data_IF_315759950098
#
_entry.id   IF_315759950098
#
_cell.length_a   1.000
_cell.length_b   1.000
_cell.length_c   1.000
_cell.angle_alpha   90.00
_cell.angle_beta   90.00
_cell.angle_gamma   90.00
#
_symmetry.space_group_name_H-M   'P 1'
#
loop_
_entity.id
_entity.type
_entity.pdbx_description
1 polymer ?
#
# COMPACT_ATOMS: atom_id res chain seq x y z
N UNK A 1 10.52 18.92 5.47
CA UNK A 1 10.43 17.90 4.38
C UNK A 1 11.24 16.91 4.10
N UNK A 2 9.92 15.31 4.50
CA UNK A 2 10.96 14.53 4.51
C UNK A 2 10.88 14.09 3.61
N UNK A 3 12.45 13.36 2.90
CA UNK A 3 13.13 13.00 1.99
C UNK A 3 12.02 11.90 1.42
N UNK A 4 11.88 11.98 -0.14
CA UNK A 4 11.22 11.06 -0.50
C UNK A 4 12.50 9.98 -1.29
N UNK A 5 12.53 8.66 -0.48
CA UNK A 5 12.97 7.39 -0.91
C UNK A 5 12.86 7.86 -1.71
N UNK A 6 13.80 7.10 -3.26
CA UNK A 6 13.92 7.05 -4.21
C UNK A 6 13.41 5.05 -4.75
N UNK A 7 12.52 4.95 -4.97
CA UNK A 7 12.25 3.50 -5.57
C UNK A 7 13.95 2.98 -6.04
N UNK A 8 14.35 3.82 -7.34
CA UNK A 8 16.17 3.74 -7.48
C UNK A 8 16.93 3.24 -6.23
N UNK A 9 16.58 3.42 -5.21
CA UNK A 9 17.63 3.49 -3.61
C UNK A 9 17.33 1.80 -3.16
N UNK A 10 16.41 1.02 -3.35
CA UNK A 10 15.84 0.15 -2.82
C UNK A 10 16.02 -1.08 -3.76
N UNK A 11 15.75 -0.81 -4.92
CA UNK A 11 15.74 -1.93 -6.13
C UNK A 11 17.58 -2.56 -6.72
N UNK A 12 17.97 -3.57 -7.13
CA UNK A 12 18.67 -3.53 -7.64
C UNK A 12 19.07 -3.02 -9.04
N UNK A 13 20.00 -3.38 -10.32
CA UNK A 13 20.55 -2.82 -11.65
C UNK A 13 19.15 -3.32 -12.12
N UNK A 14 19.35 -4.98 -11.73
CA UNK A 14 18.43 -5.72 -12.57
C UNK A 14 17.12 -5.35 -12.42
N UNK A 15 16.44 -5.28 -10.94
CA UNK A 15 15.39 -5.64 -10.50
C UNK A 15 14.92 -3.84 -11.11
N UNK A 16 15.70 -2.56 -11.53
CA UNK A 16 15.18 -1.33 -11.95
C UNK A 16 14.79 -1.70 -13.65
N UNK A 17 15.94 -2.58 -14.44
CA UNK A 17 15.82 -2.75 -15.70
C UNK A 17 14.55 -3.54 -16.11
N UNK A 18 14.12 -4.58 -15.06
CA UNK A 18 13.41 -5.48 -15.72
C UNK A 18 11.69 -4.30 -15.33
N UNK A 19 11.57 -3.85 -14.01
CA UNK A 19 10.45 -2.68 -13.96
C UNK A 19 10.53 -1.78 -14.95
N UNK A 20 10.98 -1.08 -15.46
CA UNK A 20 11.60 0.01 -16.20
C UNK A 20 10.64 -0.98 -17.60
N UNK A 21 10.99 -2.04 -18.26
CA UNK A 21 10.47 -3.13 -19.31
C UNK A 21 9.04 -2.90 -18.93
N UNK A 22 8.83 -3.24 -18.03
CA UNK A 22 7.28 -3.81 -17.64
C UNK A 22 6.72 -2.86 -17.71
N UNK A 23 7.01 -1.80 -17.00
CA UNK A 23 6.04 -0.17 -16.94
C UNK A 23 5.88 0.38 -18.26
N UNK A 24 7.07 0.07 -19.35
CA UNK A 24 7.31 0.35 -20.91
C UNK A 24 5.74 -0.55 -21.45
N UNK A 25 6.08 -1.71 -21.13
CA UNK A 25 4.96 -2.28 -22.01
C UNK A 25 3.65 -1.85 -21.43
N UNK A 26 2.86 -1.92 -20.03
CA UNK A 26 2.19 -1.88 -18.98
C UNK A 26 1.30 -0.57 -19.67
N UNK A 27 2.50 0.54 -19.81
CA UNK A 27 2.20 2.18 -20.35
C UNK A 27 1.40 2.18 -21.78
N UNK A 28 1.87 1.34 -22.50
CA UNK A 28 1.74 0.79 -24.03
C UNK A 28 0.06 0.77 -23.90
N UNK A 29 -0.42 -0.12 -22.92
CA UNK A 29 -1.85 0.06 -23.19
C UNK A 29 -2.36 0.19 -22.13
N UNK A 30 -2.19 1.14 -21.22
CA UNK A 30 -3.24 2.31 -20.49
C UNK A 30 -2.60 3.45 -19.77
N UNK A 31 -3.24 4.01 -19.41
CA UNK A 31 -2.33 5.64 -18.79
C UNK A 31 -2.26 5.58 -17.45
N UNK A 32 -1.17 5.34 -16.66
CA UNK A 32 -1.13 5.42 -15.23
C UNK A 32 -1.10 6.76 -14.66
N UNK A 33 -1.93 6.79 -13.76
CA UNK A 33 -2.21 7.68 -12.58
C UNK A 33 -0.79 7.91 -11.57
N UNK A 34 -1.05 6.81 -11.41
CA UNK A 34 0.19 6.10 -10.49
C UNK A 34 1.04 4.78 -10.62
N UNK A 35 1.83 4.38 -10.40
CA UNK A 35 2.34 3.35 -9.85
C UNK A 35 3.42 3.19 -8.52
N UNK A 36 2.65 2.43 -8.13
CA UNK A 36 3.46 2.24 -6.61
C UNK A 36 4.39 0.97 -6.17
N UNK A 37 5.52 1.29 -5.78
CA UNK A 37 6.16 -0.05 -5.68
C UNK A 37 5.66 -0.54 -4.23
N UNK A 38 4.78 -1.88 -3.63
CA UNK A 38 4.51 -1.62 -2.58
C UNK A 38 5.20 -3.27 -1.89
N UNK A 39 4.48 -4.01 -1.12
CA UNK A 39 5.03 -4.91 -0.62
C UNK A 39 6.48 -4.64 0.86
N UNK A 40 7.51 -5.58 0.42
CA UNK A 40 8.83 -5.71 1.29
C UNK A 40 9.41 -4.62 0.83
N UNK A 41 9.46 -3.80 -0.45
CA UNK A 41 10.17 -2.56 -0.94
C UNK A 41 9.63 -1.62 0.14
N UNK A 42 8.40 -1.31 0.25
CA UNK A 42 7.66 -0.19 0.86
C UNK A 42 7.58 -0.56 2.28
N UNK A 43 7.54 -1.43 2.67
CA UNK A 43 7.19 -1.90 4.52
C UNK A 43 8.26 -1.87 5.10
N UNK A 44 9.82 -1.49 4.60
CA UNK A 44 10.84 -1.60 4.79
C UNK A 44 11.88 -3.19 5.27
N UNK A 45 11.24 -4.13 4.82
CA UNK A 45 11.93 -5.29 5.16
C UNK A 45 12.01 -6.20 3.46
N UNK A 46 12.52 -5.37 2.39
CA UNK A 46 13.32 -6.32 1.30
C UNK A 46 13.95 -7.19 1.59
N UNK A 47 13.82 -8.29 1.04
CA UNK A 47 15.05 -9.32 0.77
C UNK A 47 15.74 -9.55 -0.80
N UNK A 48 16.78 -9.51 -1.09
CA UNK A 48 17.15 -10.03 -2.12
C UNK A 48 16.15 -10.52 -3.56
N UNK A 49 15.64 -11.08 -3.14
CA UNK A 49 14.16 -12.31 -3.84
C UNK A 49 12.89 -11.77 -3.62
N UNK A 50 12.82 -10.56 -3.36
CA UNK A 50 11.28 -9.97 -2.80
C UNK A 50 10.94 -10.07 -4.30
N UNK A 51 9.34 -10.10 -4.77
CA UNK A 51 8.98 -9.65 -6.13
C UNK A 51 8.89 -7.85 -5.93
N UNK A 52 8.62 -7.78 -6.97
CA UNK A 52 8.24 -6.42 -7.50
C UNK A 52 6.63 -6.45 -7.53
N UNK A 53 6.12 -5.57 -6.34
CA UNK A 53 4.61 -5.34 -6.27
C UNK A 53 4.32 -4.02 -6.85
N UNK A 54 3.87 -4.39 -8.34
CA UNK A 54 3.50 -2.71 -8.79
C UNK A 54 2.53 -2.61 -9.23
N UNK A 55 1.74 -1.65 -7.73
CA UNK A 55 0.47 -1.12 -7.79
C UNK A 55 0.41 -0.11 -8.80
N UNK A 56 -0.95 -0.09 -9.57
CA UNK A 56 -1.25 1.47 -10.62
C UNK A 56 -2.52 1.53 -10.17
N UNK A 57 -2.70 2.97 -10.29
CA UNK A 57 -4.50 3.72 -10.78
C UNK A 57 -4.22 3.72 -12.66
N UNK A 58 -5.08 3.28 -13.04
CA UNK A 58 -5.20 3.79 -14.28
C UNK A 58 -6.18 4.40 -14.32
N UNK A 59 -6.44 5.65 -15.77
CA UNK A 59 -7.09 6.21 -16.05
C UNK A 59 -7.80 5.29 -17.19
N UNK A 60 -9.09 4.85 -17.51
CA UNK A 60 -9.46 4.47 -18.79
C UNK A 60 -9.84 6.03 -19.53
N UNK A 61 -10.35 5.56 -21.30
CA UNK A 61 -10.28 6.44 -21.99
C UNK A 61 -12.30 6.56 -21.27
N UNK A 62 -12.59 7.62 -21.57
CA UNK A 62 -13.62 7.97 -21.24
C UNK A 62 -14.90 7.57 -21.70
N UNK A 63 -15.06 7.25 -23.29
CA UNK A 63 -15.79 6.88 -24.50
C UNK A 63 -15.98 5.11 -23.61
N UNK A 64 -14.40 4.32 -23.44
CA UNK A 64 -14.58 3.11 -22.96
C UNK A 64 -15.75 2.81 -21.71
N UNK A 65 -15.88 3.76 -20.87
CA UNK A 65 -16.76 4.10 -19.81
C UNK A 65 -18.37 3.62 -19.56
N UNK A 66 -18.35 4.41 -21.06
CA UNK A 66 -19.84 4.99 -21.59
C UNK A 66 -20.75 3.57 -22.44
N UNK A 67 -19.91 2.61 -22.90
CA UNK A 67 -20.00 1.64 -23.79
C UNK A 67 -21.35 0.92 -22.35
N UNK A 68 -22.00 0.23 -24.04
CA UNK A 68 -22.61 -1.15 -23.26
C UNK A 68 -21.16 -2.46 -23.02
N UNK A 69 -20.12 -2.16 -23.62
CA UNK A 69 -19.26 -3.32 -22.68
C UNK A 69 -17.76 -2.46 -22.12
N UNK A 70 -18.35 -2.55 -20.79
CA UNK A 70 -17.31 -1.63 -19.35
C UNK A 70 -16.32 -2.55 -19.05
N UNK A 71 -15.23 -2.26 -19.63
CA UNK A 71 -13.53 -3.17 -19.60
C UNK A 71 -14.13 -3.47 -17.65
N UNK A 72 -13.56 -4.48 -17.27
CA UNK A 72 -12.97 -4.74 -15.96
C UNK A 72 -12.64 -3.74 -15.08
N UNK A 73 -12.89 -3.09 -14.04
CA UNK A 73 -12.06 -2.12 -13.04
C UNK A 73 -10.72 -2.53 -12.96
N UNK A 74 -10.41 -3.72 -12.81
CA UNK A 74 -8.72 -4.03 -12.27
C UNK A 74 -8.19 -5.16 -13.34
N UNK A 75 -7.15 -4.91 -13.68
CA UNK A 75 -6.03 -5.65 -14.83
C UNK A 75 -5.11 -5.79 -13.41
N UNK A 76 -4.56 -7.12 -13.85
CA UNK A 76 -3.51 -8.25 -13.10
C UNK A 76 -2.48 -8.49 -13.80
N UNK A 77 -1.04 -8.80 -14.03
CA UNK A 77 -0.63 -9.34 -14.35
C UNK A 77 0.69 -9.88 -13.51
N UNK A 78 0.60 -11.38 -13.40
CA UNK A 78 1.89 -12.31 -12.38
C UNK A 78 2.88 -12.71 -13.50
N UNK A 79 4.10 -12.43 -13.76
CA UNK A 79 4.76 -12.86 -14.02
C UNK A 79 6.40 -12.94 -14.02
N UNK A 80 6.83 -13.91 -14.60
CA UNK A 80 9.12 -13.76 -14.34
C UNK A 80 9.42 -13.27 -15.51
N UNK A 81 9.75 -12.32 -14.92
CA UNK A 81 10.51 -11.41 -16.16
C UNK A 81 11.79 -11.62 -16.19
N UNK A 82 13.01 -11.96 -17.07
CA UNK A 82 14.47 -11.98 -16.54
C UNK A 82 14.61 -12.71 -15.00
N UNK A 83 14.20 -13.48 -14.37
CA UNK A 83 14.17 -14.28 -13.32
C UNK A 83 13.72 -13.33 -12.08
N UNK A 84 13.17 -11.82 -12.41
CA UNK A 84 12.65 -11.24 -11.37
C UNK A 84 10.70 -11.41 -11.30
N UNK A 85 10.46 -12.19 -10.63
CA UNK A 85 8.69 -11.71 -10.19
C UNK A 85 8.10 -10.41 -10.46
N UNK A 86 7.27 -10.40 -10.66
CA UNK A 86 6.46 -9.59 -11.07
C UNK A 86 4.71 -9.48 -10.93
N UNK A 87 4.58 -8.48 -9.63
CA UNK A 87 2.98 -8.89 -9.48
C UNK A 87 2.50 -7.60 -9.80
N UNK A 88 2.00 -6.89 -10.92
CA UNK A 88 1.26 -5.82 -11.39
C UNK A 88 -0.03 -5.75 -10.97
N UNK A 89 -0.87 -5.27 -10.30
CA UNK A 89 -2.31 -4.84 -10.40
C UNK A 89 -2.60 -3.32 -10.97
N UNK A 90 -3.54 -3.67 -11.75
CA UNK A 90 -3.70 -1.98 -11.90
C UNK A 90 -5.41 -1.23 -12.15
N UNK A 91 -5.87 -0.90 -11.15
CA UNK A 91 -7.37 -0.27 -10.53
C UNK A 91 -7.55 1.09 -11.37
N UNK A 92 -9.10 0.88 -12.21
CA UNK A 92 -9.18 1.84 -13.17
C UNK A 92 -9.76 3.37 -11.42
N UNK A 93 -9.52 4.67 -12.31
CA UNK A 93 -9.44 5.65 -11.66
C UNK A 93 -10.55 5.89 -10.29
N UNK A 94 -12.07 5.87 -10.92
CA UNK A 94 -13.31 5.51 -10.23
C UNK A 94 -13.06 4.52 -9.16
N UNK A 95 -12.91 3.41 -9.60
CA UNK A 95 -13.03 2.56 -8.50
C UNK A 95 -11.79 2.85 -6.97
N UNK A 96 -10.64 3.02 -7.52
CA UNK A 96 -9.47 3.90 -6.63
C UNK A 96 -10.10 4.50 -5.69
N UNK A 97 -10.89 5.67 -5.85
CA UNK A 97 -11.54 6.95 -5.95
C UNK A 97 -12.07 6.53 -4.77
N UNK A 98 -13.20 5.82 -5.18
CA UNK A 98 -14.22 4.91 -3.91
C UNK A 98 -14.09 4.34 -3.37
N UNK A 99 -13.17 3.47 -3.47
CA UNK A 99 -12.13 2.86 -2.20
C UNK A 99 -11.42 3.42 -1.28
N UNK A 100 -10.67 4.74 -1.70
CA UNK A 100 -10.37 5.37 -0.94
C UNK A 100 -11.32 6.08 0.12
N UNK A 101 -12.26 6.97 -0.69
CA UNK A 101 -12.94 7.60 0.16
C UNK A 101 -14.19 6.06 1.21
N UNK A 102 -13.73 4.86 0.82
CA UNK A 102 -14.71 3.47 1.99
C UNK A 102 -13.24 3.43 2.99
N UNK A 103 -11.88 3.99 2.23
CA UNK A 103 -10.78 3.78 3.87
C UNK A 103 -10.34 2.65 3.14
N UNK A 104 -10.32 2.53 2.17
CA UNK A 104 -8.89 1.11 1.82
C UNK A 104 -7.75 1.53 1.42
N UNK A 105 -7.01 1.02 2.39
CA UNK A 105 -5.15 1.49 2.94
C UNK A 105 -4.29 1.15 1.28
N UNK A 106 -4.67 0.30 0.98
CA UNK A 106 -4.29 -0.31 -0.56
C UNK A 106 -4.28 0.73 -1.47
N UNK A 107 -5.38 1.27 -1.88
CA UNK A 107 -5.49 3.11 -3.02
C UNK A 107 -4.89 4.33 -2.36
N UNK A 108 -5.35 3.90 -0.85
CA UNK A 108 -4.42 5.53 0.32
C UNK A 108 -2.73 5.51 -0.11
N UNK A 109 -2.23 4.21 0.33
CA UNK A 109 -1.10 4.28 -0.21
C UNK A 109 -0.07 4.32 -1.11
N UNK A 110 -1.06 3.93 -2.41
CA UNK A 110 -0.34 4.24 -3.74
C UNK A 110 -0.36 5.85 -4.43
N UNK A 111 -1.13 6.53 -3.54
CA UNK A 111 -1.81 7.86 -3.53
C UNK A 111 -0.24 8.63 -2.58
N UNK A 112 -0.47 8.33 -1.65
CA UNK A 112 -0.28 8.98 -0.09
C UNK A 112 1.35 8.43 -0.09
N UNK A 113 2.09 7.47 -0.60
CA UNK A 113 2.95 6.58 -0.10
C UNK A 113 4.57 7.12 -0.79
N UNK A 114 5.21 6.81 -0.38
CA UNK A 114 6.90 7.48 -0.87
C UNK A 114 7.06 6.56 -2.43
N UNK A 115 7.12 5.45 -2.05
CA UNK A 115 7.76 4.40 -3.24
C UNK A 115 7.07 4.47 -4.38
N UNK A 116 6.95 5.73 -5.06
CA UNK A 116 6.43 5.58 -6.50
C UNK A 116 7.16 5.69 -7.48
N UNK A 117 7.22 4.64 -8.47
CA UNK A 117 7.44 4.39 -9.55
C UNK A 117 7.42 5.21 -10.21
N UNK A 118 6.16 5.68 -11.06
CA UNK A 118 5.88 6.72 -11.79
C UNK A 118 4.67 7.25 -11.24
N UNK A 119 4.53 8.44 -11.75
CA UNK A 119 3.26 9.33 -11.61
C UNK A 119 3.49 10.01 -12.41
N UNK A 120 1.84 10.74 -12.28
CA UNK A 120 1.18 11.80 -13.88
C UNK A 120 1.28 13.38 -12.88
N UNK A 121 0.95 14.10 -13.67
CA UNK A 121 0.70 15.80 -13.22
C UNK A 121 -0.33 15.49 -12.43
N UNK A 122 -1.31 14.89 -12.58
CA UNK A 122 -2.53 14.50 -11.98
C UNK A 122 -2.57 14.26 -10.45
N UNK A 123 -1.70 13.28 -10.69
CA UNK A 123 -1.38 12.51 -9.14
C UNK A 123 -1.05 13.94 -8.22
N UNK A 124 -0.49 14.78 -8.65
CA UNK A 124 -0.09 16.24 -7.71
C UNK A 124 -0.75 16.92 -7.30
N UNK A 125 -2.16 17.47 -8.31
CA UNK A 125 -3.21 17.42 -7.86
C UNK A 125 -4.58 16.89 -7.26
N UNK A 126 -4.36 15.71 -6.98
CA UNK A 126 -4.73 14.43 -6.31
C UNK A 126 -4.84 14.15 -5.14
N UNK A 127 -2.99 13.94 -4.50
CA UNK A 127 -2.52 13.94 -3.56
C UNK A 127 -3.35 14.98 -2.31
N UNK A 128 -3.60 16.40 -2.63
CA UNK A 128 -3.65 16.76 -1.18
C UNK A 128 -5.19 16.87 -1.04
N UNK A 129 -5.94 16.25 -2.22
CA UNK A 129 -7.82 16.60 -1.50
C UNK A 129 -7.94 14.82 -0.89
N UNK A 130 -6.45 13.59 -1.04
CA UNK A 130 -6.78 12.39 -0.83
C UNK A 130 -6.56 12.46 0.91
N UNK A 131 -5.28 13.28 0.79
CA UNK A 131 -5.10 13.62 2.06
C UNK A 131 -5.46 14.25 3.13
N UNK A 132 -6.24 15.47 2.28
CA UNK A 132 -7.64 16.01 3.25
C UNK A 132 -8.89 15.38 3.16
N UNK A 133 -8.93 14.07 2.76
CA UNK A 133 -10.40 13.27 2.82
C UNK A 133 -9.97 12.12 3.67
N UNK A 134 -8.86 11.81 4.55
CA UNK A 134 -8.61 10.92 5.31
C UNK A 134 -9.81 10.70 6.57
N UNK A 135 -10.14 9.32 6.68
CA UNK A 135 -11.10 9.31 7.89
C UNK A 135 -11.29 8.28 8.31
N UNK A 136 -12.05 8.18 9.47
CA UNK A 136 -11.78 7.15 10.66
C UNK A 136 -12.30 5.45 9.81
N UNK A 137 -12.82 5.66 8.46
CA UNK A 137 -13.48 4.48 7.89
C UNK A 137 -11.71 3.82 7.75
N UNK A 138 -10.93 3.98 7.69
CA UNK A 138 -9.69 3.28 7.39
C UNK A 138 -9.30 2.31 8.64
N UNK A 139 -9.44 2.50 9.17
CA UNK A 139 -9.91 1.49 10.32
C UNK A 139 -9.98 0.11 10.50
N UNK A 140 -11.36 -0.44 9.59
CA UNK A 140 -11.54 -1.14 9.35
C UNK A 140 -10.99 -1.72 8.32
N UNK A 141 -10.09 -1.35 7.34
CA UNK A 141 -8.70 -1.70 6.32
C UNK A 141 -7.83 -2.30 7.06
N UNK A 142 -7.40 -1.25 7.89
CA UNK A 142 -5.99 -1.90 8.88
C UNK A 142 -6.16 -2.59 9.40
N UNK A 143 -7.15 -2.74 10.68
CA UNK A 143 -7.80 -4.10 11.21
C UNK A 143 -8.26 -5.35 10.76
N UNK A 144 -9.06 -5.09 9.56
CA UNK A 144 -9.27 -6.26 8.42
C UNK A 144 -8.01 -7.31 8.03
N UNK A 145 -7.02 -6.00 7.68
CA UNK A 145 -6.34 -6.77 7.06
C UNK A 145 -4.69 -7.52 8.34
N UNK A 146 -4.60 -6.42 9.18
CA UNK A 146 -4.11 -6.87 10.17
C UNK A 146 -4.48 -8.64 11.21
N UNK A 147 -5.95 -8.49 11.36
CA UNK A 147 -6.94 -9.89 10.98
C UNK A 147 -6.71 -11.19 10.38
N UNK A 148 -6.20 -10.75 8.89
CA UNK A 148 -6.13 -11.84 8.37
C UNK A 148 -4.87 -12.11 8.01
N UNK A 149 -3.64 -11.20 8.18
CA UNK A 149 -2.31 -11.86 8.60
C UNK A 149 -2.17 -12.48 9.43
N UNK A 150 -3.04 -12.36 11.02
CA UNK A 150 -2.56 -12.60 11.71
C UNK A 150 -2.63 -14.43 11.99
N UNK A 151 -3.55 -14.86 11.29
CA UNK A 151 -4.22 -16.21 11.08
C UNK A 151 -3.40 -16.71 10.31
N UNK A 152 -2.64 -16.38 9.20
CA UNK A 152 -1.64 -16.76 8.07
C UNK A 152 -0.54 -17.31 9.12
N UNK A 153 -0.35 -15.93 10.56
CA UNK A 153 1.07 -16.26 11.03
C UNK A 153 1.00 -17.44 11.91
N UNK A 154 -0.16 -17.73 12.38
CA UNK A 154 -0.59 -18.96 13.18
C UNK A 154 -0.74 -20.21 12.54
N UNK A 155 -1.12 -20.21 11.24
CA UNK A 155 -1.18 -21.28 10.37
C UNK A 155 0.32 -21.84 10.03
N UNK A 156 1.08 -20.67 9.53
CA UNK A 156 2.85 -21.01 9.19
C UNK A 156 3.50 -19.81 9.25
N UNK A 157 4.06 -19.75 10.74
CA UNK A 157 4.64 -18.50 11.36
C UNK A 157 5.84 -18.44 10.55
N UNK A 158 6.00 -17.23 10.12
CA UNK A 158 7.10 -16.87 9.03
C UNK A 158 7.42 -15.59 9.91
N UNK A 159 8.73 -15.11 9.50
CA UNK A 159 9.44 -13.77 10.01
C UNK A 159 7.95 -12.38 8.76
N UNK A 160 8.40 -12.86 7.51
CA UNK A 160 7.72 -11.79 6.88
C UNK A 160 6.07 -11.80 7.28
N UNK A 161 5.46 -12.74 7.82
CA UNK A 161 3.88 -12.53 8.00
C UNK A 161 3.71 -12.03 9.13
N UNK A 162 4.48 -12.18 10.03
CA UNK A 162 4.20 -11.54 11.76
C UNK A 162 5.01 -10.32 11.40
N UNK A 163 5.97 -9.58 10.44
CA UNK A 163 6.35 -8.22 9.93
C UNK A 163 5.17 -8.06 9.36
N UNK A 164 4.34 -8.43 8.55
CA UNK A 164 2.93 -7.81 8.03
C UNK A 164 1.61 -7.53 8.93
N UNK A 165 1.73 -8.37 10.18
CA UNK A 165 0.87 -8.05 10.91
C UNK A 165 1.10 -6.91 12.17
N UNK A 166 2.56 -6.76 12.28
CA UNK A 166 3.12 -5.39 12.51
C UNK A 166 2.86 -4.34 11.94
N UNK A 167 3.27 -4.24 10.59
CA UNK A 167 3.29 -3.49 9.45
C UNK A 167 1.79 -2.69 9.72
N UNK A 168 0.65 -3.49 9.52
CA UNK A 168 -0.53 -3.18 8.57
C UNK A 168 -1.20 -2.60 10.60
N UNK A 169 -1.21 -2.78 11.71
CA UNK A 169 -1.26 -2.31 12.63
C UNK A 169 -1.04 -0.98 12.63
N UNK A 170 0.50 -0.80 13.03
CA UNK A 170 1.69 0.07 13.54
C UNK A 170 0.61 1.58 12.08
N UNK A 171 0.95 0.92 10.92
CA UNK A 171 0.38 2.04 9.64
C UNK A 171 -1.00 2.24 10.27
N UNK A 172 -1.87 1.31 10.81
CA UNK A 172 -3.06 2.17 10.73
C UNK A 172 -3.36 2.89 12.37
N UNK A 173 -2.80 2.36 13.09
CA UNK A 173 -2.55 3.36 14.72
C UNK A 173 -1.89 4.51 14.01
N UNK A 174 -1.13 4.50 13.31
CA UNK A 174 0.29 6.08 13.22
C UNK A 174 -1.16 6.59 12.51
N UNK A 175 -1.64 5.84 11.24
CA UNK A 175 -2.71 6.79 10.56
C UNK A 175 -3.80 7.25 11.53
N UNK A 176 -4.27 6.53 11.89
CA UNK A 176 -5.55 7.12 13.03
C UNK A 176 -5.28 8.58 13.96
N UNK A 177 -3.90 7.71 14.97
CA UNK A 177 -3.09 9.25 15.75
C UNK A 177 -2.71 10.35 15.28
N UNK A 178 -2.47 10.25 14.07
CA UNK A 178 -1.37 11.41 13.73
C UNK A 178 -1.89 12.05 12.21
N UNK A 179 -2.82 11.44 11.60
CA UNK A 179 -3.83 11.31 10.35
C UNK A 179 -2.31 11.41 8.95
N UNK A 180 -0.77 11.20 9.29
CA UNK A 180 0.31 10.85 8.49
C UNK A 180 -0.08 9.23 8.39
N UNK A 181 0.89 9.12 6.74
CA UNK A 181 0.51 7.90 6.45
C UNK A 181 2.06 7.46 6.64
N UNK A 182 2.33 6.31 7.35
CA UNK A 182 3.50 5.75 7.09
C UNK A 182 3.52 3.90 7.05
N UNK A 183 4.24 3.62 5.77
CA UNK A 183 4.36 2.29 5.30
C UNK A 183 5.26 1.76 6.06
N UNK A 184 6.66 2.07 5.86
CA UNK A 184 7.63 1.57 6.48
C UNK A 184 7.38 1.14 7.95
N UNK A 185 7.46 -0.23 7.92
CA UNK A 185 7.29 -0.52 9.75
C UNK A 185 8.61 -0.13 10.45
N UNK A 186 9.80 -0.21 9.83
CA UNK A 186 11.21 -0.03 10.62
C UNK A 186 11.04 1.47 11.11
N UNK A 187 10.40 2.28 10.45
CA UNK A 187 10.14 3.81 10.78
C UNK A 187 9.72 3.95 11.94
N UNK A 188 8.38 3.00 12.59
CA UNK A 188 7.61 3.08 13.48
C UNK A 188 7.72 2.69 14.41
N UNK A 189 8.83 1.32 14.65
CA UNK A 189 9.27 0.40 15.49
C UNK A 189 9.68 1.34 16.92
N UNK A 190 10.57 2.38 16.49
CA UNK A 190 10.92 3.36 18.04
C UNK A 190 10.14 4.02 18.35
N UNK A 191 9.04 4.24 17.73
CA UNK A 191 7.76 5.47 17.95
C UNK A 191 6.83 4.31 18.77
N UNK A 192 6.47 3.52 18.88
CA UNK A 192 5.68 2.35 19.27
C UNK A 192 6.46 1.40 20.16
N UNK A 193 7.49 1.65 20.39
CA UNK A 193 8.69 0.82 21.80
C UNK A 193 8.61 -0.70 21.22
N UNK A 194 8.82 -1.31 20.04
CA UNK A 194 9.29 -2.11 19.36
C UNK A 194 10.46 -2.44 18.56
N UNK A 195 11.68 -1.84 19.05
CA UNK A 195 12.62 -1.47 18.50
C UNK A 195 13.36 -3.20 18.01
N UNK A 196 13.19 -3.49 19.20
CA UNK A 196 13.86 -5.49 19.10
C UNK A 196 13.21 -5.48 17.85
N UNK A 197 11.65 -5.75 17.02
CA UNK A 197 11.37 -6.27 15.77
C UNK A 197 11.95 -6.03 14.69
N UNK A 198 13.03 -4.98 14.72
CA UNK A 198 14.70 -5.25 13.67
C UNK A 198 14.90 -6.07 13.49
N UNK A 199 15.22 -7.64 14.47
CA UNK A 199 15.70 -8.76 14.47
C UNK A 199 14.97 -9.58 13.55
N UNK A 200 13.53 -9.16 13.35
CA UNK A 200 12.51 -10.17 12.70
C UNK A 200 12.79 -9.41 11.32
N UNK A 201 13.34 -8.54 10.87
CA UNK A 201 13.72 -7.67 9.46
C UNK A 201 15.14 -8.68 9.21
N UNK A 202 16.11 -8.73 9.94
CA UNK A 202 17.18 -9.14 9.68
C UNK A 202 16.70 -10.66 9.69
N UNK A 203 15.97 -11.69 10.49
CA UNK A 203 15.86 -12.77 10.35
C UNK A 203 14.71 -12.97 8.49
N UNK A 204 13.79 -11.99 7.67
CA UNK A 204 13.56 -11.63 6.53
C UNK A 204 14.29 -11.83 6.07
N UNK A 205 15.25 -11.12 5.81
CA UNK A 205 16.45 -10.68 4.91
C UNK A 205 17.16 -11.66 4.91
N UNK A 206 17.24 -13.07 6.11
CA UNK A 206 18.03 -14.23 5.69
C UNK A 206 17.21 -15.05 4.57
N UNK A 207 16.43 -14.98 4.38
CA UNK A 207 15.37 -15.79 3.52
C UNK A 207 13.96 -15.32 3.66
N UNK A 208 13.18 -15.99 2.41
CA UNK A 208 11.56 -15.20 2.07
C UNK A 208 10.63 -15.98 3.08
N UNK A 209 10.76 -17.47 3.30
CA UNK A 209 10.15 -18.30 3.91
C UNK A 209 11.06 -18.64 5.47
N UNK A 210 12.11 -17.82 6.01
CA UNK A 210 12.83 -18.15 7.39
C UNK A 210 11.42 -18.23 8.27
N UNK A 211 11.18 -19.79 8.87
CA UNK A 211 10.31 -19.64 9.68
C UNK A 211 10.86 -19.17 10.95
N UNK A 212 9.64 -18.75 11.98
CA UNK A 212 9.60 -18.11 13.61
C UNK A 212 9.18 -19.77 13.84
N UNK A 213 10.40 -19.66 15.01
CA UNK A 213 10.00 -21.43 16.14
C UNK A 213 8.70 -20.71 17.14
N UNK A 214 8.24 -21.89 17.41
CA UNK A 214 6.20 -21.36 18.19
C UNK A 214 6.77 -20.74 19.30
N UNK A 215 7.67 -20.84 20.03
CA UNK A 215 8.94 -20.07 21.32
C UNK A 215 8.48 -18.32 21.01
N UNK A 216 9.32 -18.04 19.64
CA UNK A 216 8.86 -16.61 19.23
C UNK A 216 7.55 -16.05 18.96
N UNK A 217 6.43 -17.01 18.36
CA UNK A 217 5.67 -16.53 18.14
C UNK A 217 4.42 -16.48 19.41
N UNK A 218 4.59 -17.62 20.42
CA UNK A 218 4.29 -17.20 21.89
C UNK A 218 4.67 -15.94 22.58
N UNK A 219 5.74 -15.57 22.25
CA UNK A 219 6.58 -14.37 23.09
C UNK A 219 5.83 -12.83 22.23
N UNK A 220 5.75 -13.06 20.98
CA UNK A 220 5.03 -11.83 20.49
C UNK A 220 3.61 -11.80 20.53
N UNK A 221 2.83 -12.64 21.12
CA UNK A 221 1.23 -12.45 21.25
C UNK A 221 0.50 -11.83 21.84
N UNK A 222 1.10 -11.57 23.05
CA UNK A 222 0.97 -10.47 24.40
C UNK A 222 0.78 -8.78 23.80
N UNK A 223 2.33 -8.83 22.87
CA UNK A 223 2.74 -7.56 22.39
C UNK A 223 1.40 -7.35 20.64
N UNK A 224 0.98 -8.37 19.80
CA UNK A 224 -0.01 -8.32 19.19
C UNK A 224 -1.19 -7.93 19.42
N UNK A 225 -1.33 -8.24 20.51
CA UNK A 225 -2.73 -8.25 21.10
C UNK A 225 -2.60 -7.17 21.74
N UNK A 226 -1.63 -6.49 22.30
CA UNK A 226 -1.63 -5.07 23.05
C UNK A 226 -1.71 -3.90 21.51
N UNK A 227 -1.03 -4.39 20.19
CA UNK A 227 -1.41 -3.59 19.32
C UNK A 227 -2.47 -3.45 18.41
N UNK A 228 -3.26 -4.54 18.16
CA UNK A 228 -4.78 -4.37 18.42
C UNK A 228 -5.88 -3.69 19.46
N UNK A 229 -5.31 -3.82 20.53
CA UNK A 229 -5.96 -3.07 21.71
C UNK A 229 -5.93 -1.26 21.03
N UNK A 230 -4.32 -1.13 21.55
CA UNK A 230 -4.38 0.35 20.83
C UNK A 230 -5.05 0.75 19.33
N UNK A 231 -4.75 -0.19 18.25
CA UNK A 231 -5.36 -0.06 17.08
C UNK A 231 -7.22 0.59 17.01
N UNK A 232 -7.63 -0.40 17.76
CA UNK A 232 -9.14 0.20 18.64
C UNK A 232 -9.60 1.66 19.23
N UNK A 233 -8.84 1.68 20.48
CA UNK A 233 -8.37 2.81 20.95
C UNK A 233 -8.15 3.99 20.36
N UNK A 234 -7.48 3.79 19.34
CA UNK A 234 -7.02 4.50 18.08
C UNK A 234 -7.92 5.43 17.42
N UNK A 235 -9.37 4.42 17.38
CA UNK A 235 -10.10 4.99 16.55
C UNK A 235 -10.88 5.82 17.29
N UNK A 236 -11.06 5.68 18.82
CA UNK A 236 -12.07 6.36 19.55
C UNK A 236 -11.36 8.00 19.80
N UNK A 237 -10.03 8.04 19.74
CA UNK A 237 -9.50 9.16 19.81
C UNK A 237 -8.57 9.34 18.92
N UNK A 238 -9.38 9.40 17.30
CA UNK A 238 -8.52 10.11 16.31
C UNK A 238 -8.75 10.99 15.77
N UNK A 239 -7.84 11.47 15.52
CA UNK A 239 -7.44 13.02 14.72
C UNK A 239 -8.52 13.30 13.24
N UNK A 240 -8.71 11.80 13.08
CA UNK A 240 -9.38 11.98 12.00
C UNK A 240 -11.07 12.13 12.18
N UNK A 241 -11.59 12.77 10.94
CA UNK A 241 -13.19 12.52 11.09
C UNK A 241 -13.37 11.43 10.91
N UNK A 242 -15.12 11.41 11.37
CA UNK A 242 -15.88 9.90 10.71
C UNK A 242 -15.70 9.59 9.57
N UNK A 243 -16.20 10.46 8.64
CA UNK A 243 -16.68 10.83 7.13
C UNK A 243 -15.76 11.46 7.15
N UNK A 244 -15.01 10.85 5.41
CA UNK A 244 -14.46 11.89 4.58
C UNK A 244 -15.09 13.28 4.33
N UNK A 245 -14.31 14.56 4.68
CA UNK A 245 -14.58 15.24 4.22
C UNK A 245 -14.84 16.17 2.86
N UNK A 246 -14.34 15.48 2.38
CA UNK A 246 -14.01 16.24 0.95
C UNK A 246 -14.52 15.15 -0.45
N UNK A 247 -15.73 14.43 -0.31
CA UNK A 247 -16.32 13.42 -1.02
C UNK A 247 -16.91 14.32 -2.33
N UNK A 248 -17.24 15.43 -2.52
CA UNK A 248 -17.60 15.98 -3.27
C UNK A 248 -17.26 16.66 -4.15
N UNK A 249 -15.82 17.46 -3.70
CA UNK A 249 -14.67 17.84 -4.24
C UNK A 249 -13.81 16.43 -4.71
N UNK A 250 -13.64 15.08 -4.47
CA UNK A 250 -13.01 13.99 -5.22
C UNK A 250 -13.94 13.91 -6.38
N UNK A 251 -15.43 13.64 -6.43
CA UNK A 251 -16.19 13.94 -7.61
C UNK A 251 -15.79 15.12 -8.39
N UNK A 252 -15.95 16.31 -8.16
CA UNK A 252 -15.90 17.27 -9.18
C UNK A 252 -14.59 16.83 -9.89
N UNK A 253 -13.29 16.97 -9.08
CA UNK A 253 -11.55 16.54 -9.66
C UNK A 253 -12.32 15.27 -11.11
N UNK A 254 -13.30 13.83 -9.93
CA UNK A 254 -13.14 12.40 -11.53
C UNK A 254 -14.11 13.45 -12.27
N UNK A 255 -15.00 13.82 -12.10
CA UNK A 255 -15.65 14.44 -13.52
C UNK A 255 -14.48 15.66 -14.74
N UNK A 256 -14.11 16.16 -13.91
CA UNK A 256 -12.95 16.99 -14.36
C UNK A 256 -12.05 16.10 -15.56
N UNK A 257 -11.57 14.93 -14.80
CA UNK A 257 -10.79 14.40 -14.93
C UNK A 257 -11.30 13.73 -16.76
N UNK A 258 -12.34 13.07 -16.13
CA UNK A 258 -13.18 12.50 -17.69
C UNK A 258 -13.59 13.69 -18.44
N UNK A 259 -14.11 14.40 -18.47
CA UNK A 259 -14.37 15.50 -19.82
C UNK A 259 -12.89 15.97 -20.65
N UNK A 260 -12.06 16.13 -19.97
CA UNK A 260 -10.77 16.36 -20.59
C UNK A 260 -10.85 15.20 -21.39
N UNK A 261 -10.93 13.77 -21.27
CA UNK A 261 -11.07 12.62 -21.68
C UNK A 261 -11.67 12.06 -22.69
N UNK A 262 -12.78 12.30 -22.70
CA UNK A 262 -13.49 12.56 -23.83
C UNK A 262 -13.74 12.82 -24.72
N UNK A 263 -13.00 12.05 -25.75
CA UNK A 263 -12.62 12.86 -27.53
C UNK A 263 -13.67 11.51 -28.28
#
# INVERSE_FOLDING_TARGET
>A
MRHAERVDEVLTTEQRAVMSRVLAEEGALREHLVVYLSGAHAYGFPSPDSDLDLKAIHIAPTADLLGFDVAPSTVDRAAIVSGVEIDYTSNELSHALAGILNGNGNFLERVLGRMVARESPLLVELRPLVARSLSRRLHRHYRGFALNQLSFAEKEPTAKKLLYVLRTSLTGIHLLETGELEVDVTRLFDVYGLADARSLVERKRSGERVGIDAELLEAWKPRIDALFARLEASLDGSVLPREPPHEGRAAQWLLSVRRARLA
#
